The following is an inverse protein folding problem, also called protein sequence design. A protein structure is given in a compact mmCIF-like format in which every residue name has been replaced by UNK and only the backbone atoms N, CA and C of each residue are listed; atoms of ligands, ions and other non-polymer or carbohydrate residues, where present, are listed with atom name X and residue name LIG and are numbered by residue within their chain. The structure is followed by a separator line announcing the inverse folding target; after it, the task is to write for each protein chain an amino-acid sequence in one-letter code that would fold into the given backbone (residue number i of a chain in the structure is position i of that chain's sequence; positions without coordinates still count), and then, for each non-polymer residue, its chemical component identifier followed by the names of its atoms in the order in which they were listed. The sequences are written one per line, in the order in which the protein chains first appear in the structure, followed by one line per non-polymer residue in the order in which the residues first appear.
data_IF_416034260837
#
_entry.id   IF_416034260837
#
_cell.length_a   1.000
_cell.length_b   1.000
_cell.length_c   1.000
_cell.angle_alpha   90.00
_cell.angle_beta   90.00
_cell.angle_gamma   90.00
#
_symmetry.space_group_name_H-M   'P 1'
#
loop_
_entity.id
_entity.type
_entity.pdbx_description
1 polymer ?
#
# COMPACT_ATOMS: atom_id res chain seq x y z
N UNK A 1 14.60 13.45 -9.04
CA UNK A 1 15.05 13.73 -10.22
C UNK A 1 15.09 12.25 -11.01
N UNK A 2 16.19 12.72 -12.38
CA UNK A 2 15.89 11.16 -12.74
C UNK A 2 17.01 9.89 -12.17
N UNK A 3 17.81 10.52 -11.61
CA UNK A 3 18.60 10.03 -10.04
C UNK A 3 18.13 9.19 -8.91
N UNK A 4 17.60 9.84 -8.85
CA UNK A 4 16.48 9.56 -7.64
C UNK A 4 15.62 8.25 -7.83
N UNK A 5 14.55 8.21 -9.02
CA UNK A 5 13.92 7.78 -9.87
C UNK A 5 14.55 6.22 -10.35
N UNK A 6 15.85 6.35 -10.58
CA UNK A 6 16.78 4.77 -11.22
C UNK A 6 17.46 4.05 -10.07
N UNK A 7 17.84 4.95 -8.46
CA UNK A 7 18.00 4.05 -7.17
C UNK A 7 16.48 3.67 -6.90
N UNK A 8 15.29 4.49 -6.59
CA UNK A 8 14.31 3.97 -6.35
C UNK A 8 13.67 2.74 -6.78
N UNK A 9 13.66 2.36 -8.29
CA UNK A 9 13.43 1.00 -9.15
C UNK A 9 14.73 0.29 -8.72
N UNK A 10 15.64 0.83 -8.83
CA UNK A 10 17.25 -0.70 -8.37
C UNK A 10 16.65 -0.99 -6.92
N UNK A 11 15.97 -0.34 -5.93
CA UNK A 11 15.94 -0.90 -4.40
C UNK A 11 14.58 -1.68 -5.00
N UNK A 12 13.56 -1.04 -5.68
CA UNK A 12 12.28 -1.78 -5.57
C UNK A 12 12.77 -3.49 -6.14
N UNK A 13 13.22 -3.29 -7.30
CA UNK A 13 13.62 -4.79 -7.70
C UNK A 13 14.71 -5.86 -6.76
N UNK A 14 15.27 -5.40 -6.34
CA UNK A 14 16.19 -6.00 -5.53
C UNK A 14 15.15 -6.40 -3.90
N UNK A 15 14.70 -5.31 -3.82
CA UNK A 15 13.79 -5.94 -2.22
C UNK A 15 12.51 -7.10 -2.70
N UNK A 16 12.21 -6.99 -3.94
CA UNK A 16 10.75 -7.76 -4.79
C UNK A 16 11.68 -9.09 -5.06
N UNK A 17 13.14 -9.24 -5.42
CA UNK A 17 13.59 -10.32 -6.47
C UNK A 17 13.21 -11.86 -5.81
N UNK A 18 12.88 -11.92 -4.60
CA UNK A 18 12.39 -13.63 -3.80
C UNK A 18 10.79 -13.35 -4.08
N UNK A 19 10.12 -12.92 -4.49
CA UNK A 19 8.55 -12.90 -4.29
C UNK A 19 8.28 -13.82 -5.11
N UNK A 20 7.86 -14.77 -5.03
CA UNK A 20 7.49 -16.19 -5.16
C UNK A 20 6.43 -15.92 -6.70
N UNK A 21 5.89 -14.96 -6.88
CA UNK A 21 4.60 -15.09 -8.12
C UNK A 21 4.82 -13.36 -9.00
N UNK A 22 5.95 -13.83 -9.54
CA UNK A 22 6.73 -12.28 -10.47
C UNK A 22 6.65 -11.23 -9.53
N UNK A 23 8.54 -10.95 -9.58
CA UNK A 23 8.91 -9.84 -8.66
C UNK A 23 8.59 -8.92 -9.44
N UNK A 24 8.81 -7.24 -8.69
CA UNK A 24 8.69 -5.87 -9.36
C UNK A 24 8.20 -5.55 -10.65
N UNK A 25 7.39 -5.56 -11.07
CA UNK A 25 7.46 -5.41 -12.80
C UNK A 25 6.22 -3.99 -13.33
N UNK A 26 6.28 -3.87 -14.31
CA UNK A 26 5.98 -2.43 -14.88
C UNK A 26 4.60 -1.87 -14.53
N UNK A 27 3.67 -2.75 -14.27
CA UNK A 27 2.55 -2.60 -13.46
C UNK A 27 2.28 -2.08 -12.01
N UNK A 28 3.16 -2.70 -11.41
CA UNK A 28 3.76 -2.44 -9.51
C UNK A 28 3.82 -1.35 -9.52
N UNK A 29 5.37 -0.36 -10.86
CA UNK A 29 5.29 0.67 -11.09
C UNK A 29 4.82 1.60 -11.18
N UNK A 30 3.90 1.38 -12.46
CA UNK A 30 3.06 2.39 -12.47
C UNK A 30 1.88 2.91 -11.24
N UNK A 31 1.64 1.78 -10.49
CA UNK A 31 0.28 1.67 -9.40
C UNK A 31 1.41 2.49 -7.82
N UNK A 32 2.69 2.30 -8.52
CA UNK A 32 3.49 3.74 -7.43
C UNK A 32 3.62 4.89 -7.47
N UNK A 33 3.36 5.66 -8.35
CA UNK A 33 3.63 6.20 -8.95
C UNK A 33 2.08 7.54 -9.27
N UNK A 34 2.46 9.03 -9.27
CA UNK A 34 1.09 9.89 -9.58
C UNK A 34 1.09 9.93 -7.45
N UNK A 35 1.44 10.04 -6.56
CA UNK A 35 1.40 10.33 -5.26
C UNK A 35 2.61 11.02 -4.81
N UNK A 36 2.75 10.59 -3.04
CA UNK A 36 3.67 11.26 -2.29
C UNK A 36 4.88 9.68 -2.22
N UNK A 37 6.03 10.01 -2.48
CA UNK A 37 6.91 9.07 -2.21
C UNK A 37 8.28 9.36 -0.88
N UNK A 38 7.84 8.04 0.15
CA UNK A 38 8.61 8.65 1.10
C UNK A 38 9.76 8.37 1.06
N UNK A 39 11.27 8.46 1.26
CA UNK A 39 12.50 7.81 0.88
C UNK A 39 13.18 8.28 2.00
N UNK A 40 13.98 6.91 2.63
CA UNK A 40 15.12 7.20 3.34
C UNK A 40 16.04 6.88 2.59
N UNK A 41 16.89 8.40 2.71
CA UNK A 41 18.43 8.12 2.46
C UNK A 41 19.30 7.89 3.37
N UNK A 42 20.67 7.04 2.98
CA UNK A 42 21.61 7.40 3.84
C UNK A 42 22.65 7.00 3.26
N UNK A 43 23.41 8.40 3.41
CA UNK A 43 24.88 9.44 2.98
C UNK A 43 24.50 9.22 1.23
N UNK A 44 23.62 9.16 0.34
CA UNK A 44 23.18 9.20 -0.66
C UNK A 44 22.91 8.27 -1.25
N UNK A 45 22.47 6.71 -0.33
CA UNK A 45 22.30 5.44 -0.62
C UNK A 45 20.34 5.71 -0.52
N UNK A 46 19.38 5.09 -1.45
CA UNK A 46 18.25 5.33 -1.06
C UNK A 46 17.85 3.43 -0.40
N UNK A 47 18.09 3.20 0.97
CA UNK A 47 17.48 2.34 1.36
C UNK A 47 16.50 1.55 1.93
N UNK A 48 15.43 2.92 2.04
CA UNK A 48 14.25 2.42 1.66
C UNK A 48 13.21 3.03 1.09
N UNK A 49 12.05 2.96 0.55
CA UNK A 49 10.98 3.48 -0.03
C UNK A 49 9.44 3.06 0.41
N UNK A 50 8.21 4.13 0.22
CA UNK A 50 7.03 3.41 -0.16
C UNK A 50 6.51 4.69 -0.40
N UNK A 51 5.69 4.84 -1.18
CA UNK A 51 4.90 5.67 -1.96
C UNK A 51 3.24 5.59 -0.99
N UNK A 52 2.57 6.41 -1.61
CA UNK A 52 0.94 6.56 -1.53
C UNK A 52 0.16 7.51 -2.08
N UNK A 53 -0.58 6.91 -2.60
CA UNK A 53 -1.33 7.02 -3.98
C UNK A 53 -3.00 7.39 -3.53
N UNK A 54 -3.29 8.50 -4.10
CA UNK A 54 -5.05 8.66 -3.78
C UNK A 54 -5.64 7.44 -4.82
N UNK A 55 -6.59 7.00 -3.96
CA UNK A 55 -7.55 6.22 -4.74
C UNK A 55 -8.78 6.30 -4.06
N UNK A 56 -9.81 5.91 -4.45
CA UNK A 56 -11.15 5.94 -3.92
C UNK A 56 -11.92 4.22 -3.42
N UNK A 57 -11.70 4.08 -2.62
CA UNK A 57 -12.18 2.59 -1.86
C UNK A 57 -13.61 2.46 -1.24
N UNK A 58 -14.32 1.38 -1.74
CA UNK A 58 -15.40 1.67 -0.97
C UNK A 58 -15.76 0.77 -0.28
N UNK A 59 -16.29 1.27 1.28
CA UNK A 59 -16.67 0.56 2.50
C UNK A 59 -18.05 0.21 3.01
N UNK A 60 -18.45 -0.18 2.59
CA UNK A 60 -20.18 -1.12 3.08
C UNK A 60 -21.45 0.49 2.08
N UNK A 61 -20.25 0.33 0.79
CA UNK A 61 -21.23 0.74 -0.32
C UNK A 61 -20.78 2.71 -0.14
N UNK A 62 -20.20 3.31 0.71
CA UNK A 62 -19.59 4.29 1.24
C UNK A 62 -17.99 4.93 0.57
N UNK A 63 -18.06 5.64 -0.37
CA UNK A 63 -16.25 6.19 -1.06
C UNK A 63 -15.90 6.78 -0.38
N UNK A 64 -14.51 6.30 0.13
CA UNK A 64 -13.86 7.38 0.90
C UNK A 64 -12.77 7.40 0.02
N UNK A 65 -12.20 8.51 0.18
CA UNK A 65 -10.99 9.22 -0.20
C UNK A 65 -9.72 8.43 0.21
N UNK A 66 -8.95 7.21 -0.11
CA UNK A 66 -8.19 6.63 0.20
C UNK A 66 -6.83 6.98 0.30
N UNK A 67 -5.24 6.94 1.23
CA UNK A 67 -4.10 6.95 0.89
C UNK A 67 -3.92 5.19 0.99
N UNK A 68 -4.12 4.70 -0.78
CA UNK A 68 -3.75 3.74 -0.54
C UNK A 68 -1.87 3.77 -1.01
N UNK A 69 -1.34 2.84 0.18
CA UNK A 69 0.23 2.59 -0.13
C UNK A 69 0.83 1.39 -0.62
N UNK A 70 1.80 2.00 -1.29
CA UNK A 70 2.46 1.07 -2.41
C UNK A 70 3.93 1.13 -2.11
N UNK A 71 4.28 0.41 -2.86
CA UNK A 71 5.98 -0.07 -3.14
C UNK A 71 6.37 0.21 -2.06
N UNK A 72 6.42 -0.67 -0.87
CA UNK A 72 7.19 -0.93 0.59
C UNK A 72 8.14 -1.81 0.20
N UNK A 73 9.75 -1.10 0.15
CA UNK A 73 10.70 -1.95 0.36
C UNK A 73 11.88 -1.01 1.47
N UNK A 74 12.60 -1.99 1.79
CA UNK A 74 13.88 -2.25 2.20
C UNK A 74 14.70 -2.89 2.08
N UNK A 75 16.19 -2.23 1.51
CA UNK A 75 17.13 -2.74 1.00
C UNK A 75 17.40 -4.05 1.70
N UNK A 76 17.34 -5.09 0.81
CA UNK A 76 17.46 -6.93 1.29
C UNK A 76 18.82 -6.54 2.75
N UNK A 77 19.99 -6.66 2.90
CA UNK A 77 21.06 -6.40 3.56
C UNK A 77 20.55 -5.49 4.81
N UNK A 78 19.90 -4.42 4.86
CA UNK A 78 19.75 -3.65 5.39
C UNK A 78 18.13 -3.95 6.39
N UNK A 79 17.50 -5.11 5.78
CA UNK A 79 15.99 -5.74 6.94
C UNK A 79 16.31 -5.71 8.12
N UNK A 80 15.62 -5.75 8.72
CA UNK A 80 15.49 -6.36 10.41
C UNK A 80 15.64 -5.48 10.94
N UNK A 81 16.41 -4.13 10.89
CA UNK A 81 16.72 -2.95 11.37
C UNK A 81 16.16 -1.76 11.38
N UNK A 82 14.41 -2.00 11.56
CA UNK A 82 13.37 -1.37 11.59
C UNK A 82 13.50 -0.16 10.79
N UNK A 83 14.37 0.25 9.71
CA UNK A 83 14.07 0.98 8.80
C UNK A 83 12.67 1.66 8.09
N UNK A 84 12.12 0.14 7.61
CA UNK A 84 10.57 0.20 7.39
C UNK A 84 9.81 0.49 8.09
N UNK A 85 10.03 0.09 9.35
CA UNK A 85 8.99 0.60 10.52
C UNK A 85 9.30 2.60 10.32
N UNK A 86 10.25 3.09 10.75
CA UNK A 86 10.88 4.58 10.71
C UNK A 86 9.75 5.18 9.24
N UNK A 87 10.18 4.43 7.96
CA UNK A 87 9.41 5.01 6.62
C UNK A 87 7.96 4.51 7.26
N UNK A 88 7.49 3.66 7.61
CA UNK A 88 5.95 3.77 7.75
C UNK A 88 5.10 4.25 8.93
N UNK A 89 5.99 4.98 9.94
CA UNK A 89 5.78 5.92 10.78
C UNK A 89 4.95 6.72 10.24
N UNK A 90 6.15 7.61 8.99
CA UNK A 90 5.81 8.67 8.64
C UNK A 90 4.41 9.10 7.54
N UNK A 91 4.39 7.86 7.06
CA UNK A 91 3.39 7.18 5.85
C UNK A 91 1.91 7.31 6.89
N UNK A 92 2.23 6.66 7.76
CA UNK A 92 1.10 6.63 8.80
C UNK A 92 0.19 7.52 9.29
N UNK A 93 1.40 8.89 9.53
CA UNK A 93 1.14 10.06 10.09
C UNK A 93 0.61 10.99 9.13
N UNK A 94 1.16 10.65 7.33
CA UNK A 94 0.81 11.46 6.20
C UNK A 94 -0.72 11.09 6.01
N UNK A 95 -0.94 9.85 5.94
CA UNK A 95 -2.27 9.27 5.58
C UNK A 95 -3.46 9.85 6.67
N UNK A 96 -3.00 9.45 7.81
CA UNK A 96 -4.09 10.30 9.41
C UNK A 96 -4.06 11.86 8.92
N UNK A 97 -3.14 12.60 8.42
CA UNK A 97 -3.77 13.84 8.31
C UNK A 97 -4.38 14.45 6.78
N UNK A 98 -4.15 13.35 5.97
CA UNK A 98 -4.41 13.60 4.72
C UNK A 98 -5.77 13.20 4.18
N UNK A 99 -5.88 12.03 4.21
CA UNK A 99 -7.05 11.30 4.11
C UNK A 99 -8.35 10.66 4.64
N UNK A 100 -9.57 10.39 4.53
CA UNK A 100 -10.52 9.64 5.45
C UNK A 100 -10.11 7.65 5.59
N UNK A 101 -9.43 7.61 5.04
CA UNK A 101 -9.05 6.23 4.97
C UNK A 101 -7.53 5.58 4.54
N UNK A 102 -7.02 5.08 4.90
CA UNK A 102 -5.80 4.30 4.48
C UNK A 102 -5.90 2.89 3.96
N UNK A 103 -5.38 2.28 3.09
CA UNK A 103 -5.77 1.12 2.67
C UNK A 103 -3.88 0.40 2.06
N UNK A 104 -3.78 -0.95 2.11
CA UNK A 104 -2.82 -1.48 1.14
C UNK A 104 -2.90 -2.84 1.42
N UNK A 105 -2.56 -3.87 -0.12
CA UNK A 105 -2.07 -5.35 -0.09
C UNK A 105 -0.80 -5.70 0.78
N UNK A 106 -0.89 -6.69 1.40
CA UNK A 106 0.23 -7.53 2.43
C UNK A 106 0.10 -8.49 2.07
N UNK A 107 1.01 -9.48 2.30
CA UNK A 107 1.06 -10.72 2.91
C UNK A 107 1.79 -10.84 4.54
N UNK A 108 2.46 -9.24 4.71
CA UNK A 108 3.43 -9.29 6.26
C UNK A 108 2.82 -8.94 6.75
N UNK A 109 0.99 -9.20 7.08
CA UNK A 109 0.24 -8.77 8.40
C UNK A 109 0.93 -7.95 9.59
N UNK A 110 1.08 -8.81 10.29
CA UNK A 110 2.50 -8.62 11.37
C UNK A 110 3.01 -7.34 11.45
N UNK A 111 4.37 -6.89 10.25
CA UNK A 111 4.91 -5.61 10.09
C UNK A 111 3.52 -4.43 10.54
N UNK A 112 2.43 -4.24 9.68
CA UNK A 112 1.30 -3.42 9.47
C UNK A 112 1.15 -3.61 10.88
N UNK A 113 0.51 -3.93 11.53
CA UNK A 113 -0.37 -4.04 12.54
C UNK A 113 0.42 -3.41 13.63
N UNK A 114 1.57 -4.02 13.92
CA UNK A 114 2.52 -2.66 15.14
C UNK A 114 2.33 -1.47 14.67
N UNK A 115 2.26 -1.24 13.69
CA UNK A 115 1.94 0.63 13.51
C UNK A 115 0.40 0.91 13.18
N UNK A 116 -0.24 0.10 13.99
CA UNK A 116 -2.20 0.72 13.72
C UNK A 116 -3.18 0.02 12.59
N UNK A 117 -2.26 -0.21 11.90
CA UNK A 117 -2.83 -1.10 10.48
C UNK A 117 -3.72 -2.24 11.29
N UNK A 118 -5.06 -2.82 10.60
CA UNK A 118 -6.03 -3.84 11.15
C UNK A 118 -6.04 -4.60 10.00
N UNK A 119 -6.12 -5.69 9.23
CA UNK A 119 -6.97 -6.43 8.48
C UNK A 119 -8.30 -6.36 8.55
N UNK A 120 -8.49 -6.35 6.76
CA UNK A 120 -10.08 -6.07 6.62
C UNK A 120 -10.37 -7.73 6.83
N UNK A 121 -11.05 -7.92 7.44
CA UNK A 121 -12.09 -9.27 7.28
C UNK A 121 -13.67 -9.52 6.33
N UNK A 122 -13.52 -8.88 5.82
CA UNK A 122 -14.58 -8.80 4.67
C UNK A 122 -14.80 -9.22 3.37
N UNK A 123 -15.45 -9.05 2.16
CA UNK A 123 -14.95 -9.63 0.95
C UNK A 123 -14.53 -8.53 0.41
N UNK A 124 -13.45 -8.94 -0.28
CA UNK A 124 -12.46 -7.89 -1.35
C UNK A 124 -13.31 -8.31 -2.97
N UNK A 125 -13.59 -7.17 -3.59
CA UNK A 125 -14.04 -7.06 -4.57
C UNK A 125 -13.55 -5.86 -5.49
N UNK A 126 -13.29 -5.50 -6.77
CA UNK A 126 -12.96 -4.49 -7.51
C UNK A 126 -14.41 -4.15 -8.21
N UNK A 127 -14.53 -3.26 -8.77
CA UNK A 127 -15.74 -2.13 -9.68
C UNK A 127 -15.35 -1.93 -10.84
N UNK A 128 -16.05 -2.64 -11.09
CA UNK A 128 -16.93 -2.75 -12.99
C UNK A 128 -18.22 -1.79 -13.39
N UNK A 129 -18.01 -1.66 -14.38
CA UNK A 129 -19.42 -1.11 -14.79
C UNK A 129 -20.57 -2.02 -14.99
N UNK A 130 -20.43 -3.54 -15.15
CA UNK A 130 -21.60 -4.19 -15.09
C UNK A 130 -21.60 -4.82 -13.59
N UNK A 131 -20.81 -4.07 -12.80
CA UNK A 131 -21.18 -4.33 -10.98
C UNK A 131 -19.60 -4.53 -10.48
N UNK A 132 -19.64 -4.65 -9.25
CA UNK A 132 -18.12 -5.21 -8.06
C UNK A 132 -17.93 -7.05 -8.97
N UNK A 133 -16.62 -7.54 -9.08
CA UNK A 133 -16.09 -8.64 -9.00
C UNK A 133 -15.25 -8.81 -8.12
N UNK A 134 -16.02 -9.80 -7.72
CA UNK A 134 -15.13 -10.53 -6.72
C UNK A 134 -13.73 -10.51 -6.69
N UNK A 135 -12.86 -10.41 -5.66
CA UNK A 135 -11.27 -10.45 -5.69
C UNK A 135 -10.82 -11.56 -4.72
N UNK A 136 -10.96 -12.81 -4.75
CA UNK A 136 -11.68 -13.88 -3.26
C UNK A 136 -9.75 -14.08 -2.77
N UNK A 137 -8.77 -13.92 -3.73
CA UNK A 137 -7.31 -14.00 -3.50
C UNK A 137 -7.12 -13.02 -2.81
N UNK A 138 -7.32 -11.86 -2.50
CA UNK A 138 -6.82 -10.56 -1.81
C UNK A 138 -7.86 -10.48 -0.41
N UNK A 139 -8.71 -11.30 -0.22
CA UNK A 139 -9.29 -11.47 1.38
C UNK A 139 -8.32 -12.12 2.38
N UNK A 140 -8.33 -11.29 3.02
CA UNK A 140 -7.27 -11.23 4.07
C UNK A 140 -5.85 -10.88 3.54
N UNK A 141 -5.92 -10.39 2.89
CA UNK A 141 -4.63 -9.19 2.28
C UNK A 141 -4.52 -8.07 2.34
N UNK A 142 -5.88 -7.15 2.45
CA UNK A 142 -5.99 -5.58 2.44
C UNK A 142 -5.74 -5.96 3.93
N UNK A 143 -5.10 -4.56 4.56
CA UNK A 143 -4.73 -4.04 5.37
C UNK A 143 -5.27 -2.52 5.22
N UNK A 144 -5.72 -2.20 6.38
CA UNK A 144 -6.60 -0.56 6.40
C UNK A 144 -6.35 0.42 7.69
N UNK A 145 -6.08 1.46 7.58
CA UNK A 145 -5.84 2.37 8.76
C UNK A 145 -7.26 3.26 9.02
N UNK A 146 -7.32 3.63 9.86
CA UNK A 146 -8.77 4.14 10.61
C UNK A 146 -7.74 5.92 10.74
N UNK A 147 -8.49 6.95 9.54
CA UNK A 147 -7.93 8.36 10.60
C UNK A 147 -8.55 9.27 10.86
N UNK A 148 -8.48 10.23 12.03
CA UNK A 148 -9.59 10.87 12.84
C UNK A 148 -10.86 11.21 12.34
N UNK A 149 -10.91 11.28 10.20
CA UNK A 149 -11.83 11.61 9.70
C UNK A 149 -13.00 10.09 9.67
N UNK A 150 -12.20 9.13 9.75
CA UNK A 150 -13.13 8.20 9.05
C UNK A 150 -14.02 7.75 9.71
N UNK A 151 -15.41 7.32 8.98
CA UNK A 151 -16.89 7.06 9.67
C UNK A 151 -16.34 5.68 10.52
N UNK A 152 -17.60 5.41 11.46
CA UNK A 152 -17.18 3.96 11.90
C UNK A 152 -17.04 2.67 11.25
N UNK A 153 -16.19 2.31 11.22
CA UNK A 153 -15.94 0.53 9.94
C UNK A 153 -16.32 -0.47 10.80
N UNK A 154 -16.77 -0.97 10.01
CA UNK A 154 -17.32 -2.55 10.37
C UNK A 154 -16.06 -3.28 9.19
N UNK A 155 -14.92 -4.11 9.77
CA UNK A 155 -13.80 -4.92 9.23
C UNK A 155 -14.56 -6.18 8.60
N UNK A 156 -15.76 -6.71 8.94
CA UNK A 156 -16.37 -7.68 8.27
C UNK A 156 -17.20 -7.02 6.84
N UNK A 157 -17.35 -5.86 6.76
CA UNK A 157 -18.41 -5.35 5.52
C UNK A 157 -17.72 -5.77 4.49
N UNK A 158 -18.28 -5.81 3.35
CA UNK A 158 -17.84 -5.49 1.67
C UNK A 158 -16.83 -4.40 1.80
N UNK A 159 -15.72 -4.43 1.05
CA UNK A 159 -15.00 -3.51 0.42
C UNK A 159 -14.61 -3.58 -1.36
N UNK A 160 -14.74 -2.65 -1.65
CA UNK A 160 -13.94 -2.27 -3.19
C UNK A 160 -13.24 -1.44 -3.76
N UNK A 161 -12.35 -1.65 -4.18
CA UNK A 161 -11.52 -1.04 -5.04
C UNK A 161 -12.00 -0.56 -6.38
N UNK A 162 -10.99 0.78 -7.23
CA UNK A 162 -11.33 1.17 -8.41
C UNK A 162 -10.92 0.15 -9.33
N UNK A 163 -11.09 0.31 -10.56
CA UNK A 163 -10.28 -0.48 -11.53
C UNK A 163 -8.68 -0.04 -11.73
N UNK A 164 -8.00 -0.90 -12.22
CA UNK A 164 -6.53 -0.44 -12.76
C UNK A 164 -5.92 -1.90 -13.30
N UNK A 165 -5.10 -1.55 -13.95
CA UNK A 165 -4.34 -2.48 -15.03
C UNK A 165 -3.23 -3.36 -13.45
N UNK A 166 -3.05 -4.48 -14.23
CA UNK A 166 -2.21 -5.30 -13.33
C UNK A 166 -2.88 -5.90 -11.98
N UNK A 167 -2.58 -6.13 -10.87
CA UNK A 167 -3.34 -6.26 -9.40
C UNK A 167 -3.91 -5.24 -9.21
N UNK A 168 -5.16 -5.57 -8.36
CA UNK A 168 -6.52 -4.06 -8.53
C UNK A 168 -6.42 -3.60 -7.24
N UNK A 169 -5.52 -4.72 -6.43
CA UNK A 169 -5.92 -4.18 -4.70
C UNK A 169 -4.28 -3.48 -4.38
#
# INVERSE_FOLDING_TARGET
MPVEITAIRKLLVAAFESDEDEGFGDDDWEHAIGGLHFILDVDGDVVAHASVVEREIHVAGRALRTGYVEAVATAPERQGAGLGSLLMVEVTAHIRDGFEFGALGTGRHGFYERLGWQMWMGPTSVRSPDGPTPTPGEDGHVLVLSTPTSPPLDLTAAISCDWRSGDVW
#
